data_IF_081854444060
#
_entry.id   IF_081854444060
#
_cell.length_a   1.000
_cell.length_b   1.000
_cell.length_c   1.000
_cell.angle_alpha   90.00
_cell.angle_beta   90.00
_cell.angle_gamma   90.00
#
_symmetry.space_group_name_H-M   'P 1'
#
loop_
_entity.id
_entity.type
_entity.pdbx_description
1 polymer ?
#
# COMPACT_ATOMS: atom_id res chain seq x y z
N UNK A 1 -47.67 -14.93 32.25
CA UNK A 1 -46.50 -16.13 30.77
C UNK A 1 -46.70 -16.10 29.66
N UNK A 2 -47.47 -15.80 29.30
CA UNK A 2 -48.12 -15.23 27.55
C UNK A 2 -47.00 -13.98 27.33
N UNK A 3 -46.94 -12.88 28.44
CA UNK A 3 -45.93 -11.59 27.97
C UNK A 3 -44.91 -12.09 28.49
N UNK A 4 -44.70 -12.80 29.06
CA UNK A 4 -42.77 -13.03 29.29
C UNK A 4 -42.12 -14.39 28.17
N UNK A 5 -43.09 -15.29 27.50
CA UNK A 5 -42.99 -15.79 26.51
C UNK A 5 -42.85 -14.30 25.31
N UNK A 6 -43.75 -13.61 25.36
CA UNK A 6 -43.29 -12.10 24.01
C UNK A 6 -42.00 -11.48 24.70
N UNK A 7 -41.88 -11.21 25.73
CA UNK A 7 -40.54 -10.63 26.04
C UNK A 7 -39.35 -11.39 25.53
N UNK A 8 -38.91 -12.95 25.70
CA UNK A 8 -38.28 -13.61 25.42
C UNK A 8 -37.93 -13.57 23.84
N UNK A 9 -39.09 -13.53 23.29
CA UNK A 9 -39.18 -13.81 21.51
C UNK A 9 -38.98 -12.80 21.16
N UNK A 10 -39.01 -11.70 21.36
CA UNK A 10 -39.00 -10.13 21.25
C UNK A 10 -37.26 -10.07 20.69
N UNK A 11 -36.72 -10.19 21.38
CA UNK A 11 -34.64 -10.07 21.21
C UNK A 11 -34.46 -11.27 20.43
N UNK A 12 -34.76 -12.59 20.47
CA UNK A 12 -34.45 -13.64 19.41
C UNK A 12 -35.45 -12.97 18.36
N UNK A 13 -36.12 -12.52 17.65
CA UNK A 13 -37.03 -11.78 16.49
C UNK A 13 -36.00 -11.31 16.23
N UNK A 14 -36.07 -9.97 17.26
CA UNK A 14 -34.55 -9.16 16.46
C UNK A 14 -33.52 -9.34 16.19
N UNK A 15 -33.12 -10.43 16.74
CA UNK A 15 -31.43 -10.98 16.57
C UNK A 15 -31.89 -11.60 15.35
N UNK A 16 -33.04 -12.69 15.09
CA UNK A 16 -33.28 -13.17 13.83
C UNK A 16 -33.83 -12.81 12.59
N UNK A 17 -34.42 -11.26 12.99
CA UNK A 17 -34.58 -10.55 11.79
C UNK A 17 -33.41 -9.22 11.46
N UNK A 18 -32.96 -8.73 12.34
CA UNK A 18 -31.38 -8.16 11.92
C UNK A 18 -30.70 -8.98 11.43
N UNK A 19 -30.21 -10.21 11.72
CA UNK A 19 -30.11 -11.35 11.11
C UNK A 19 -30.16 -11.92 9.67
N UNK A 20 -31.74 -11.71 9.38
CA UNK A 20 -32.64 -12.18 8.15
C UNK A 20 -32.57 -10.80 7.20
N UNK A 21 -32.41 -9.84 7.55
CA UNK A 21 -33.10 -8.73 6.74
C UNK A 21 -31.53 -7.70 6.19
N UNK A 22 -30.46 -8.24 7.26
CA UNK A 22 -28.91 -8.50 6.78
C UNK A 22 -28.94 -9.48 5.76
N UNK A 23 -29.04 -10.35 6.06
CA UNK A 23 -29.40 -11.83 4.86
C UNK A 23 -29.89 -11.38 3.40
N UNK A 24 -30.65 -9.95 3.10
CA UNK A 24 -31.40 -9.83 2.23
C UNK A 24 -30.02 -9.13 1.02
N UNK A 25 -29.46 -8.31 1.63
CA UNK A 25 -28.36 -7.17 1.58
C UNK A 25 -26.39 -7.51 1.48
N UNK A 26 -26.43 -8.13 2.01
CA UNK A 26 -24.99 -8.73 2.20
C UNK A 26 -25.01 -10.02 2.46
N UNK A 27 -24.91 -11.11 1.71
CA UNK A 27 -24.09 -12.53 2.27
C UNK A 27 -23.12 -12.49 2.74
N UNK A 28 -21.91 -11.93 2.51
CA UNK A 28 -20.36 -11.89 2.60
C UNK A 28 -20.04 -11.66 4.24
N UNK A 29 -20.81 -10.67 4.76
CA UNK A 29 -21.18 -10.78 6.33
C UNK A 29 -21.25 -11.96 7.03
N UNK A 30 -22.26 -12.43 6.49
CA UNK A 30 -22.75 -14.26 7.05
C UNK A 30 -21.44 -15.52 7.03
N UNK A 31 -20.95 -15.15 5.52
CA UNK A 31 -20.10 -16.07 5.09
C UNK A 31 -18.68 -15.65 5.94
N UNK A 32 -18.68 -14.16 6.59
CA UNK A 32 -17.27 -13.41 7.50
C UNK A 32 -17.90 -14.34 8.80
N UNK A 33 -18.76 -14.11 9.48
CA UNK A 33 -19.26 -14.40 10.64
C UNK A 33 -19.32 -16.27 10.52
N UNK A 34 -19.47 -17.30 9.76
CA UNK A 34 -19.66 -18.17 9.71
C UNK A 34 -18.48 -19.06 9.62
N UNK A 35 -17.31 -18.24 9.02
CA UNK A 35 -16.17 -18.74 8.49
C UNK A 35 -15.12 -18.63 9.87
N UNK A 36 -15.13 -17.99 10.78
CA UNK A 36 -14.77 -17.20 12.04
C UNK A 36 -15.60 -18.49 13.23
N UNK A 37 -15.11 -19.47 13.32
CA UNK A 37 -15.51 -20.58 13.82
C UNK A 37 -15.32 -19.56 15.41
N UNK A 38 -14.63 -19.17 15.87
CA UNK A 38 -14.19 -18.89 17.29
C UNK A 38 -15.39 -17.89 17.54
N UNK A 39 -16.22 -17.46 16.79
CA UNK A 39 -17.34 -15.95 17.12
C UNK A 39 -18.49 -17.29 17.78
N UNK A 40 -18.36 -17.80 17.28
CA UNK A 40 -19.52 -19.03 17.66
C UNK A 40 -19.43 -19.39 19.04
N UNK A 41 -18.22 -19.85 18.94
CA UNK A 41 -18.07 -20.08 20.31
C UNK A 41 -17.92 -19.57 21.36
N UNK A 42 -17.39 -18.27 21.44
CA UNK A 42 -17.96 -17.34 22.37
C UNK A 42 -19.21 -17.18 22.51
N UNK A 43 -20.13 -16.88 21.62
CA UNK A 43 -21.68 -16.32 21.48
C UNK A 43 -21.92 -17.66 22.35
N UNK A 44 -22.00 -19.16 21.89
CA UNK A 44 -22.36 -20.11 22.90
C UNK A 44 -22.01 -20.01 23.90
N UNK A 45 -20.46 -19.67 24.42
CA UNK A 45 -19.90 -19.96 25.59
C UNK A 45 -20.77 -18.66 26.45
N UNK A 46 -20.96 -17.38 26.31
CA UNK A 46 -21.55 -16.73 26.19
C UNK A 46 -23.30 -16.71 27.00
N UNK A 47 -23.82 -17.70 26.01
CA UNK A 47 -25.40 -17.91 26.25
C UNK A 47 -25.33 -19.23 27.26
N UNK A 48 -24.34 -20.03 27.18
CA UNK A 48 -24.55 -21.23 28.50
C UNK A 48 -23.94 -20.73 29.78
N UNK A 49 -23.35 -19.13 29.76
CA UNK A 49 -23.35 -18.39 31.31
C UNK A 49 -24.52 -17.92 31.51
N UNK A 50 -25.26 -17.53 30.67
CA UNK A 50 -26.30 -16.49 31.20
C UNK A 50 -27.36 -17.70 31.30
N UNK A 51 -27.69 -18.70 30.80
CA UNK A 51 -28.62 -20.19 30.88
C UNK A 51 -27.93 -20.24 32.68
N UNK A 52 -26.86 -20.78 32.85
CA UNK A 52 -26.31 -21.22 34.41
C UNK A 52 -26.71 -20.03 35.39
N UNK A 53 -26.64 -18.74 35.18
CA UNK A 53 -26.78 -17.79 35.81
C UNK A 53 -27.96 -17.63 36.40
N UNK A 54 -28.97 -17.87 35.32
CA UNK A 54 -29.98 -17.47 35.49
C UNK A 54 -31.02 -19.03 36.19
N UNK A 55 -30.30 -20.07 35.87
CA UNK A 55 -30.73 -20.89 36.22
C UNK A 55 -30.14 -21.46 38.05
N UNK A 56 -29.14 -20.65 38.19
CA UNK A 56 -28.52 -20.60 39.56
C UNK A 56 -29.57 -19.57 40.44
N UNK A 57 -29.70 -18.25 39.82
CA UNK A 57 -30.97 -17.78 40.73
C UNK A 57 -32.30 -17.92 40.33
N UNK A 58 -32.88 -18.62 39.71
CA UNK A 58 -33.96 -19.17 39.73
C UNK A 58 -34.09 -20.38 40.71
N UNK A 59 -32.90 -20.87 41.62
CA UNK A 59 -33.18 -22.05 42.37
C UNK A 59 -32.79 -21.08 43.52
N UNK A 60 -32.26 -19.73 43.50
CA UNK A 60 -31.92 -19.38 44.93
C UNK A 60 -33.15 -18.19 45.47
N UNK A 61 -33.39 -17.25 44.25
CA UNK A 61 -34.41 -16.26 44.57
C UNK A 61 -35.91 -16.50 44.00
N UNK A 62 -37.20 -15.87 44.28
CA UNK A 62 -38.34 -15.62 43.49
C UNK A 62 -38.20 -14.42 42.32
N UNK A 63 -38.15 -14.91 41.16
CA UNK A 63 -38.14 -14.22 40.30
C UNK A 63 -39.35 -13.27 40.19
N UNK A 64 -39.54 -12.11 40.87
CA UNK A 64 -40.25 -10.85 40.82
C UNK A 64 -40.45 -9.86 39.56
N UNK A 65 -40.84 -8.99 39.68
CA UNK A 65 -41.29 -8.48 38.59
C UNK A 65 -40.33 -7.13 38.74
N UNK A 66 -39.58 -6.98 40.22
CA UNK A 66 -37.95 -5.89 40.06
C UNK A 66 -36.83 -6.98 39.49
N UNK A 67 -36.97 -7.90 39.59
CA UNK A 67 -35.67 -8.55 38.98
C UNK A 67 -35.89 -8.21 37.67
N UNK A 68 -36.97 -8.79 37.12
CA UNK A 68 -36.93 -8.27 35.30
C UNK A 68 -36.38 -7.26 34.67
N UNK A 69 -36.93 -6.07 35.73
CA UNK A 69 -36.41 -4.91 35.51
C UNK A 69 -34.97 -4.29 35.61
N UNK A 70 -34.46 -4.62 36.25
CA UNK A 70 -32.84 -4.41 36.46
C UNK A 70 -32.18 -5.33 35.84
N UNK A 71 -32.78 -6.93 35.09
CA UNK A 71 -32.04 -8.16 34.63
C UNK A 71 -31.77 -7.73 33.04
N UNK A 72 -32.74 -7.18 32.79
CA UNK A 72 -33.41 -7.08 31.12
C UNK A 72 -32.24 -5.50 30.74
N UNK A 73 -31.98 -4.77 31.68
CA UNK A 73 -31.22 -3.28 31.20
C UNK A 73 -30.07 -3.60 31.33
N UNK A 74 -29.45 -4.72 32.44
CA UNK A 74 -27.80 -5.08 32.70
C UNK A 74 -28.01 -6.20 31.49
N UNK A 75 -28.56 -6.73 31.50
CA UNK A 75 -28.15 -8.15 30.30
C UNK A 75 -27.74 -7.33 28.45
N UNK A 76 -28.74 -6.11 28.36
CA UNK A 76 -28.61 -5.42 27.25
C UNK A 76 -27.51 -4.66 27.27
N UNK A 77 -27.01 -4.08 28.02
CA UNK A 77 -26.09 -3.16 28.32
C UNK A 77 -24.50 -4.37 28.51
N UNK A 78 -24.03 -5.59 28.66
CA UNK A 78 -23.37 -6.40 28.90
C UNK A 78 -23.48 -7.12 27.90
N UNK A 79 -24.63 -7.16 26.93
CA UNK A 79 -24.37 -8.13 25.23
C UNK A 79 -24.04 -6.43 24.50
N UNK A 80 -24.18 -5.22 24.88
CA UNK A 80 -23.83 -4.24 24.14
C UNK A 80 -22.19 -4.09 24.15
N UNK A 81 -21.70 -4.09 25.24
CA UNK A 81 -20.68 -4.32 26.46
C UNK A 81 -19.29 -5.14 25.06
N UNK A 82 -20.05 -6.11 25.21
CA UNK A 82 -18.89 -7.55 24.46
C UNK A 82 -19.21 -7.43 23.01
N UNK A 83 -20.21 -6.79 22.27
CA UNK A 83 -20.07 -6.73 20.94
C UNK A 83 -19.15 -5.34 20.67
N UNK A 84 -19.10 -4.31 20.90
CA UNK A 84 -18.36 -2.99 21.13
C UNK A 84 -16.71 -3.65 21.64
N UNK A 85 -16.27 -4.58 22.65
CA UNK A 85 -15.47 -4.86 22.95
C UNK A 85 -14.77 -6.18 22.31
N UNK A 86 -15.38 -6.79 21.57
CA UNK A 86 -14.68 -7.79 20.46
C UNK A 86 -14.92 -7.02 19.05
N UNK A 87 -15.18 -5.70 18.82
CA UNK A 87 -15.06 -5.47 17.80
C UNK A 87 -13.58 -4.65 17.96
N UNK A 88 -13.19 -4.00 18.95
CA UNK A 88 -12.53 -2.85 19.36
C UNK A 88 -11.02 -3.71 19.34
N UNK A 89 -11.54 -5.11 19.90
CA UNK A 89 -10.14 -6.26 19.95
C UNK A 89 -9.67 -6.76 18.82
N UNK A 90 -10.74 -6.80 17.65
CA UNK A 90 -10.33 -7.56 16.15
C UNK A 90 -10.05 -6.16 15.68
N UNK A 91 -10.20 -5.12 15.80
CA UNK A 91 -9.32 -3.95 15.24
C UNK A 91 -7.80 -3.82 15.88
N UNK A 92 -7.47 -3.92 16.96
CA UNK A 92 -6.39 -3.91 17.66
C UNK A 92 -5.52 -5.11 16.80
N UNK A 93 -6.48 -6.46 16.95
CA UNK A 93 -5.37 -7.25 16.43
C UNK A 93 -5.30 -7.54 15.26
N UNK A 94 -5.98 -7.59 14.12
CA UNK A 94 -6.29 -7.07 12.36
C UNK A 94 -4.90 -6.32 12.41
N UNK A 95 -4.60 -4.68 13.23
CA UNK A 95 -3.68 -4.15 12.91
C UNK A 95 -2.10 -4.75 13.58
N UNK A 96 -2.54 -4.94 14.17
CA UNK A 96 -0.97 -6.09 14.57
C UNK A 96 -0.30 -6.86 14.21
N UNK A 97 -1.52 -7.54 13.82
CA UNK A 97 -1.01 -9.23 12.43
C UNK A 97 -0.62 -8.21 11.44
N UNK A 98 -1.43 -7.75 11.18
CA UNK A 98 -0.55 -6.50 9.92
C UNK A 98 0.34 -5.61 9.87
N UNK A 99 0.34 -5.25 11.17
CA UNK A 99 2.01 -4.57 11.64
C UNK A 99 3.26 -5.86 11.59
N UNK A 100 2.85 -6.73 12.03
CA UNK A 100 4.29 -7.94 12.52
C UNK A 100 4.32 -9.01 11.08
N UNK A 101 3.36 -9.20 10.29
CA UNK A 101 3.63 -9.54 8.72
C UNK A 101 4.47 -8.35 7.64
N UNK A 102 4.29 -7.48 8.00
CA UNK A 102 5.00 -6.23 7.28
C UNK A 102 6.39 -6.28 7.92
N UNK A 103 6.74 -5.92 9.22
CA UNK A 103 8.30 -6.64 9.72
C UNK A 103 8.45 -7.72 9.19
N UNK A 104 8.00 -9.06 9.28
CA UNK A 104 8.78 -10.33 8.59
C UNK A 104 9.10 -10.28 7.19
N UNK A 105 8.47 -9.09 6.62
CA UNK A 105 8.42 -8.76 5.52
C UNK A 105 9.92 -8.19 5.16
N UNK A 106 9.98 -6.87 6.27
CA UNK A 106 10.81 -6.10 6.08
C UNK A 106 12.60 -7.13 6.24
N UNK A 107 12.22 -7.86 7.41
CA UNK A 107 13.29 -8.52 7.47
C UNK A 107 13.99 -9.48 6.93
N UNK A 108 12.64 -9.99 5.79
CA UNK A 108 13.70 -10.95 4.62
C UNK A 108 14.21 -10.03 3.00
N UNK A 109 13.59 -9.19 2.75
CA UNK A 109 13.88 -8.18 1.70
C UNK A 109 14.41 -6.79 1.99
N UNK A 110 14.07 -6.04 2.85
CA UNK A 110 14.05 -4.97 3.53
C UNK A 110 15.28 -4.59 2.66
N UNK A 111 16.47 -4.47 2.77
CA UNK A 111 17.64 -3.44 2.13
C UNK A 111 17.85 -3.94 0.42
N UNK A 112 17.08 -5.14 -0.04
CA UNK A 112 16.98 -5.14 -1.32
C UNK A 112 15.63 -4.93 -1.90
N UNK A 113 14.60 -4.20 -1.21
CA UNK A 113 13.63 -3.50 -1.56
C UNK A 113 13.98 -1.61 -1.64
N UNK A 114 14.78 -1.47 -0.57
CA UNK A 114 15.40 -0.42 -0.45
C UNK A 114 16.37 -0.03 -1.11
N UNK A 115 17.02 -0.55 -1.85
CA UNK A 115 17.88 -0.18 -2.77
C UNK A 115 17.55 -0.35 -3.96
N UNK A 116 16.38 -1.11 -4.49
CA UNK A 116 16.04 -1.10 -5.91
C UNK A 116 14.91 0.30 -5.67
N UNK A 117 14.06 0.83 -4.21
CA UNK A 117 13.10 1.81 -4.75
C UNK A 117 13.81 3.06 -5.13
N UNK A 118 15.48 2.98 -4.33
CA UNK A 118 16.64 4.21 -4.02
C UNK A 118 16.58 4.41 -5.77
N UNK A 119 17.42 3.12 -6.30
CA UNK A 119 17.50 3.06 -7.60
C UNK A 119 16.80 4.01 -8.64
N UNK A 120 15.36 3.14 -8.56
CA UNK A 120 14.33 3.95 -9.15
C UNK A 120 13.86 5.55 -9.29
N UNK A 121 14.38 5.90 -7.68
CA UNK A 121 13.72 6.91 -7.61
C UNK A 121 15.11 7.98 -8.31
N UNK A 122 16.25 7.81 -8.05
CA UNK A 122 17.32 8.32 -8.61
C UNK A 122 17.36 8.13 -9.95
N UNK A 123 16.60 7.57 -10.98
CA UNK A 123 16.27 7.49 -12.21
C UNK A 123 15.30 8.47 -12.79
N UNK A 124 14.41 8.53 -11.89
CA UNK A 124 13.09 9.25 -12.06
C UNK A 124 13.55 10.27 -11.70
N UNK A 125 14.51 11.29 -10.66
CA UNK A 125 14.87 12.38 -10.44
C UNK A 125 16.10 12.65 -11.61
N UNK A 126 16.99 11.94 -12.25
CA UNK A 126 17.50 12.19 -13.09
C UNK A 126 16.38 12.60 -14.41
N UNK A 127 15.84 11.58 -15.14
CA UNK A 127 14.77 11.94 -15.93
C UNK A 127 14.13 13.49 -16.12
N UNK A 128 13.77 13.94 -14.86
CA UNK A 128 12.86 14.85 -14.62
C UNK A 128 13.72 16.03 -14.86
N UNK A 129 15.08 15.99 -13.71
CA UNK A 129 15.85 17.26 -13.74
C UNK A 129 16.91 17.34 -14.84
N UNK A 130 16.58 16.69 -15.70
CA UNK A 130 17.95 16.77 -16.62
C UNK A 130 18.82 16.35 -16.28
N UNK A 131 19.39 15.98 -15.31
CA UNK A 131 21.16 15.71 -14.42
C UNK A 131 21.07 14.67 -13.61
N UNK A 132 22.56 14.50 -13.99
CA UNK A 132 23.06 13.03 -13.31
C UNK A 132 22.33 13.18 -11.47
N UNK A 133 22.20 12.37 -11.25
CA UNK A 133 21.61 12.28 -9.48
C UNK A 133 23.40 12.11 -8.87
N UNK A 134 23.26 13.67 -8.61
CA UNK A 134 24.71 13.92 -7.36
C UNK A 134 24.64 13.29 -6.40
N UNK A 135 25.28 12.61 -5.45
CA UNK A 135 24.83 11.99 -4.56
C UNK A 135 26.59 12.79 -3.92
N UNK A 136 26.27 13.96 -3.07
CA UNK A 136 27.63 14.88 -2.36
C UNK A 136 28.06 13.58 -1.05
N UNK A 137 29.14 14.03 -0.54
CA UNK A 137 30.48 13.73 -0.18
C UNK A 137 29.21 12.75 1.22
N UNK A 138 28.29 12.85 1.50
CA UNK A 138 26.80 12.50 2.69
C UNK A 138 26.53 11.28 1.86
N UNK A 139 26.38 10.31 3.00
CA UNK A 139 25.97 8.97 2.90
C UNK A 139 24.38 9.59 2.43
N UNK A 140 23.76 8.78 1.76
CA UNK A 140 22.47 8.72 0.69
C UNK A 140 21.25 8.07 2.08
N UNK A 141 20.74 9.00 2.93
CA UNK A 141 20.06 8.68 3.94
C UNK A 141 18.52 8.30 2.78
N UNK A 142 17.57 7.86 3.39
CA UNK A 142 15.92 7.86 2.56
C UNK A 142 15.47 8.71 2.48
N UNK A 143 15.48 9.37 3.91
CA UNK A 143 15.09 11.02 4.00
C UNK A 143 15.22 11.51 3.20
N UNK A 144 16.88 11.95 3.07
CA UNK A 144 17.43 12.69 1.59
C UNK A 144 16.93 12.52 0.12
N UNK A 145 16.53 11.31 -0.29
CA UNK A 145 15.66 11.03 -1.29
C UNK A 145 14.24 10.92 -1.44
N UNK A 146 13.80 11.38 -0.43
CA UNK A 146 12.01 11.37 0.01
C UNK A 146 12.37 12.79 -0.34
N UNK A 147 13.15 13.40 0.47
CA UNK A 147 13.05 15.11 -0.09
C UNK A 147 13.12 15.37 -1.23
N UNK A 148 14.16 15.31 -1.76
CA UNK A 148 14.53 15.28 -3.37
C UNK A 148 13.31 14.83 -4.34
N UNK A 149 12.60 13.47 -4.18
CA UNK A 149 11.80 13.10 -4.93
C UNK A 149 10.66 14.09 -4.80
N UNK A 150 9.92 14.78 -3.51
CA UNK A 150 9.17 15.99 -2.88
C UNK A 150 9.38 16.94 -3.81
N UNK A 151 10.72 17.40 -3.88
CA UNK A 151 10.90 18.63 -4.67
C UNK A 151 10.92 18.49 -5.80
N UNK A 152 10.98 17.26 -6.40
CA UNK A 152 10.92 16.86 -8.21
C UNK A 152 9.29 16.54 -8.13
N UNK A 153 8.89 16.09 -7.85
CA UNK A 153 7.43 16.30 -8.23
C UNK A 153 6.15 17.40 -7.44
N UNK A 154 7.06 18.12 -6.99
CA UNK A 154 7.09 19.71 -6.65
C UNK A 154 7.06 20.56 -7.91
N UNK A 155 8.01 20.31 -8.31
CA UNK A 155 9.04 21.27 -9.51
C UNK A 155 8.22 20.62 -10.81
N UNK A 156 7.62 19.87 -11.10
CA UNK A 156 7.09 18.83 -11.96
C UNK A 156 6.71 20.25 -13.67
N UNK A 157 5.70 20.78 -12.85
CA UNK A 157 5.12 21.59 -14.03
C UNK A 157 6.29 22.73 -14.92
N UNK A 158 7.93 22.81 -14.41
CA UNK A 158 8.50 23.46 -14.06
C UNK A 158 9.60 22.79 -15.09
N UNK A 159 9.77 21.78 -14.81
CA UNK A 159 10.73 20.72 -15.02
C UNK A 159 10.20 20.06 -16.63
N UNK A 160 8.61 20.10 -17.17
CA UNK A 160 8.29 19.56 -18.02
C UNK A 160 7.49 20.87 -18.90
N UNK A 161 8.54 21.36 -19.55
CA UNK A 161 8.06 22.29 -20.51
C UNK A 161 8.10 21.93 -22.01
N UNK A 162 7.46 22.80 -22.81
CA UNK A 162 7.02 22.78 -24.10
C UNK A 162 8.44 21.96 -24.97
N UNK A 163 9.62 22.43 -24.31
CA UNK A 163 11.41 21.93 -24.92
C UNK A 163 11.74 20.39 -24.08
N UNK A 164 11.04 19.88 -23.51
CA UNK A 164 10.79 18.56 -22.96
C UNK A 164 11.86 17.80 -23.17
N UNK A 165 11.34 17.53 -24.63
CA UNK A 165 11.79 16.24 -26.02
C UNK A 165 13.30 16.31 -26.28
N UNK A 166 13.40 18.39 -26.61
CA UNK A 166 14.35 18.90 -27.57
C UNK A 166 15.62 18.70 -26.51
N UNK A 167 15.62 19.05 -24.93
CA UNK A 167 17.27 19.17 -24.85
C UNK A 167 17.45 17.95 -24.00
N UNK A 168 18.61 17.74 -24.13
CA UNK A 168 19.25 16.57 -23.56
C UNK A 168 19.49 15.93 -22.33
N UNK A 169 19.11 15.01 -21.46
CA UNK A 169 19.87 15.10 -20.57
C UNK A 169 21.69 14.82 -20.44
N UNK A 170 21.49 15.34 -19.21
CA UNK A 170 23.48 15.22 -19.16
C UNK A 170 23.26 14.53 -17.64
N UNK A 171 24.47 13.42 -18.28
CA UNK A 171 24.94 11.79 -17.62
C UNK A 171 26.22 12.06 -17.65
N UNK A 172 26.83 11.24 -16.21
CA UNK A 172 28.45 11.02 -16.55
C UNK A 172 28.43 9.80 -16.79
N UNK A 173 29.64 9.44 -17.60
CA UNK A 173 29.51 8.08 -18.30
C UNK A 173 31.31 8.07 -18.15
N UNK A 174 31.71 6.62 -18.07
CA UNK A 174 32.96 6.77 -17.56
C UNK A 174 33.44 5.44 -19.03
N UNK A 175 35.13 6.19 -19.28
CA UNK A 175 35.66 5.82 -20.57
C UNK A 175 36.82 5.06 -20.05
N UNK A 176 36.66 3.78 -20.06
CA UNK A 176 37.92 2.93 -19.85
C UNK A 176 38.95 2.91 -20.23
N UNK A 177 38.98 2.97 -21.64
CA UNK A 177 39.85 2.93 -22.65
C UNK A 177 41.02 4.39 -22.38
N UNK A 178 41.04 5.45 -21.94
CA UNK A 178 40.95 7.18 -21.49
C UNK A 178 42.41 6.61 -20.45
N UNK A 179 43.82 6.66 -20.93
CA UNK A 179 44.81 6.60 -20.39
C UNK A 179 44.81 8.24 -19.59
N UNK A 180 44.84 8.06 -18.10
CA UNK A 180 44.60 9.42 -17.52
C UNK A 180 45.59 9.02 -16.47
N UNK A 181 46.12 9.84 -15.86
CA UNK A 181 46.66 9.84 -13.88
C UNK A 181 45.84 9.62 -13.16
N UNK A 182 44.79 9.87 -13.00
CA UNK A 182 43.49 9.67 -12.46
C UNK A 182 42.31 9.25 -12.62
N UNK A 183 41.68 8.03 -12.25
CA UNK A 183 40.43 7.54 -12.49
C UNK A 183 39.32 8.31 -12.41
N UNK A 184 39.23 9.10 -11.48
CA UNK A 184 38.29 10.00 -12.13
C UNK A 184 38.06 11.39 -13.17
N UNK A 185 39.37 11.76 -13.48
CA UNK A 185 39.30 12.23 -14.97
C UNK A 185 38.53 11.45 -16.19
N UNK A 186 38.25 10.07 -15.98
CA UNK A 186 37.97 9.11 -16.88
C UNK A 186 36.54 9.12 -17.10
N UNK A 187 35.63 10.12 -16.15
CA UNK A 187 34.49 10.68 -15.99
C UNK A 187 33.82 11.59 -16.59
N UNK A 188 33.51 11.86 -17.83
CA UNK A 188 32.84 13.11 -18.32
C UNK A 188 31.26 13.58 -18.40
N UNK A 189 30.93 14.53 -18.51
CA UNK A 189 29.77 14.84 -18.90
C UNK A 189 28.98 14.35 -20.40
N UNK A 190 28.26 13.96 -20.68
CA UNK A 190 28.31 12.96 -21.56
C UNK A 190 26.57 14.01 -21.67
N UNK A 191 26.24 13.76 -23.10
CA UNK A 191 24.14 14.48 -23.19
C UNK A 191 24.09 13.31 -23.92
N UNK A 192 23.10 12.65 -23.71
CA UNK A 192 22.29 11.78 -24.05
C UNK A 192 20.54 12.46 -24.88
N UNK A 193 20.36 11.72 -26.17
CA UNK A 193 19.11 12.27 -26.30
C UNK A 193 18.51 11.99 -25.34
N UNK A 194 17.03 12.58 -24.62
CA UNK A 194 15.52 12.12 -23.82
C UNK A 194 14.88 11.14 -23.93
N UNK A 195 15.02 10.18 -26.11
CA UNK A 195 14.19 9.41 -25.91
C UNK A 195 15.37 8.29 -25.60
N UNK A 196 16.34 8.01 -25.89
CA UNK A 196 16.95 7.21 -25.36
C UNK A 196 17.22 6.86 -24.04
N UNK A 197 17.41 7.72 -23.25
CA UNK A 197 17.60 7.72 -22.10
C UNK A 197 16.36 7.28 -21.13
N UNK A 198 15.01 8.02 -21.85
CA UNK A 198 13.52 7.21 -21.06
C UNK A 198 13.65 5.65 -21.39
N UNK A 199 14.13 5.57 -22.40
CA UNK A 199 14.25 3.57 -22.94
C UNK A 199 15.22 3.05 -21.80
N UNK A 200 16.46 3.68 -21.76
CA UNK A 200 17.22 3.20 -20.69
C UNK A 200 16.73 2.84 -19.24
N UNK A 201 15.60 3.65 -19.10
CA UNK A 201 14.60 3.98 -17.61
C UNK A 201 14.11 2.99 -17.66
N UNK A 202 13.20 2.61 -18.25
CA UNK A 202 12.25 1.61 -19.18
C UNK A 202 12.36 0.49 -18.82
N UNK A 203 14.12 -0.36 -19.63
CA UNK A 203 14.55 -1.01 -19.19
C UNK A 203 15.15 -1.33 -17.84
N UNK A 204 15.80 -0.53 -17.42
CA UNK A 204 16.30 -0.90 -16.13
C UNK A 204 15.54 -0.47 -14.97
N UNK A 205 14.20 -0.23 -14.86
CA UNK A 205 13.27 -0.31 -13.91
C UNK A 205 12.88 -1.87 -14.32
N UNK A 206 12.02 -1.85 -15.50
CA UNK A 206 11.11 -3.22 -15.52
C UNK A 206 12.12 -4.80 -15.16
N UNK A 207 13.38 -4.39 -15.44
CA UNK A 207 14.53 -5.44 -15.63
C UNK A 207 14.57 -5.72 -13.00
N UNK A 208 14.55 -4.51 -13.17
CA UNK A 208 14.94 -4.61 -11.53
C UNK A 208 13.55 -5.27 -11.10
N UNK A 209 12.32 -4.21 -11.82
CA UNK A 209 11.37 -4.65 -10.91
C UNK A 209 10.68 -6.50 -11.19
N UNK A 210 10.83 -7.22 -12.44
CA UNK A 210 10.65 -8.53 -12.84
C UNK A 210 12.04 -9.18 -11.64
N UNK A 211 12.85 -9.23 -11.78
CA UNK A 211 13.84 -10.13 -10.77
C UNK A 211 13.69 -9.59 -9.45
N UNK A 212 12.67 -8.62 -8.87
CA UNK A 212 12.29 -8.31 -7.26
C UNK A 212 11.14 -8.91 -7.21
N UNK A 213 10.31 -8.64 -8.37
CA UNK A 213 8.73 -9.72 -8.24
C UNK A 213 8.92 -10.94 -8.23
N UNK A 214 9.71 -11.35 -8.98
CA UNK A 214 9.80 -13.09 -9.57
C UNK A 214 10.67 -13.68 -8.02
N UNK A 215 11.48 -13.26 -7.44
CA UNK A 215 12.35 -13.57 -6.27
C UNK A 215 11.29 -13.23 -5.11
N UNK A 216 10.36 -12.78 -4.90
CA UNK A 216 9.92 -12.18 -3.61
C UNK A 216 7.94 -12.23 -3.67
N UNK A 217 7.84 -12.52 -4.29
CA UNK A 217 6.33 -12.68 -5.09
C UNK A 217 5.17 -13.46 -3.42
N UNK A 218 5.85 -14.44 -3.65
CA UNK A 218 4.77 -15.51 -2.49
C UNK A 218 5.58 -14.95 -0.72
N UNK A 219 6.16 -13.66 -0.35
CA UNK A 219 6.22 -13.30 0.27
C UNK A 219 5.86 -12.01 0.61
N UNK A 220 5.62 -11.21 -0.37
CA UNK A 220 5.50 -10.06 -0.60
C UNK A 220 3.71 -9.76 -0.35
N UNK A 221 3.26 -8.82 0.71
CA UNK A 221 2.16 -8.11 1.35
C UNK A 221 1.47 -8.08 -0.26
N UNK A 222 -0.36 -7.80 0.08
CA UNK A 222 -0.67 -8.05 -1.53
C UNK A 222 -1.02 -6.47 -1.68
N UNK A 223 -1.23 -5.55 -0.94
CA UNK A 223 -0.90 -4.18 -0.99
C UNK A 223 0.31 -3.29 -1.75
N UNK A 224 1.88 -4.39 -0.69
CA UNK A 224 2.45 -3.60 -1.76
C UNK A 224 2.90 -4.66 -3.36
N UNK A 225 2.46 -5.56 -3.48
CA UNK A 225 2.17 -5.75 -4.83
C UNK A 225 1.31 -4.70 -5.76
N UNK A 226 0.32 -4.69 -5.28
CA UNK A 226 -0.49 -3.71 -5.85
C UNK A 226 0.59 -2.51 -6.17
N UNK A 227 1.07 -2.42 -5.06
CA UNK A 227 1.75 -0.81 -5.61
C UNK A 227 3.07 -0.97 -6.50
N UNK A 228 3.88 -1.99 -6.47
CA UNK A 228 4.66 -2.72 -7.53
C UNK A 228 4.33 -2.67 -8.89
N UNK A 229 2.93 -3.35 -9.48
CA UNK A 229 2.23 -3.61 -10.24
C UNK A 229 1.71 -2.22 -11.03
N UNK A 230 1.40 -1.30 -10.08
CA UNK A 230 0.99 0.25 -10.37
C UNK A 230 2.50 0.87 -11.42
N UNK A 231 3.23 0.91 -10.59
CA UNK A 231 4.33 0.61 -11.17
C UNK A 231 5.10 -0.14 -12.67
N UNK A 232 5.54 -0.93 -12.48
CA UNK A 232 5.03 -1.95 -13.89
C UNK A 232 4.41 -1.19 -14.99
N UNK A 233 3.12 -1.17 -14.66
CA UNK A 233 2.05 -0.85 -16.15
C UNK A 233 2.75 0.82 -15.71
N UNK A 234 2.42 1.51 -15.46
CA UNK A 234 2.93 2.64 -15.80
C UNK A 234 4.60 2.97 -16.04
N UNK A 235 5.34 1.87 -16.19
CA UNK A 235 6.74 2.00 -16.93
C UNK A 235 6.83 1.18 -18.37
N UNK A 236 5.93 0.23 -18.38
CA UNK A 236 5.29 -0.59 -19.63
C UNK A 236 4.24 0.40 -20.77
N UNK A 237 3.98 1.60 -19.78
CA UNK A 237 2.84 2.99 -20.93
C UNK A 237 4.01 3.12 -21.88
N UNK A 238 3.30 4.18 -23.03
CA UNK A 238 3.61 4.46 -23.99
C UNK A 238 4.53 5.88 -23.93
N UNK A 239 4.40 6.49 -22.35
CA UNK A 239 5.34 7.43 -22.03
C UNK A 239 6.46 7.20 -22.21
N UNK A 240 7.51 6.09 -21.98
CA UNK A 240 8.68 5.63 -22.36
C UNK A 240 8.89 4.47 -23.00
N UNK A 241 8.04 5.16 -24.69
CA UNK A 241 7.98 4.02 -25.85
C UNK A 241 9.19 5.31 -26.80
N UNK A 242 10.28 4.31 -26.85
CA UNK A 242 11.60 4.71 -28.17
C UNK A 242 10.56 5.08 -29.57
N UNK A 243 10.23 6.16 -29.98
CA UNK A 243 9.85 5.70 -31.44
C UNK A 243 10.90 5.62 -32.52
N UNK A 244 11.99 5.72 -31.99
CA UNK A 244 12.96 5.45 -32.84
C UNK A 244 13.15 3.78 -33.30
N UNK A 245 12.71 2.91 -32.40
CA UNK A 245 12.59 1.83 -32.46
C UNK A 245 11.69 1.11 -33.49
N UNK A 246 10.50 1.98 -33.55
CA UNK A 246 9.44 1.80 -34.59
C UNK A 246 9.81 2.60 -36.26
N UNK A 247 10.78 3.39 -35.70
CA UNK A 247 11.05 4.37 -37.07
C UNK A 247 12.31 5.00 -36.86
N UNK A 248 13.34 4.58 -37.10
CA UNK A 248 15.00 5.40 -37.27
C UNK A 248 15.06 6.41 -37.71
N UNK A 249 14.11 6.95 -38.81
CA UNK A 249 14.05 7.82 -39.04
C UNK A 249 13.38 9.26 -38.55
N UNK A 250 13.17 8.93 -37.28
CA UNK A 250 12.17 9.55 -36.71
C UNK A 250 12.54 11.00 -35.94
N UNK A 251 12.44 12.09 -36.99
CA UNK A 251 13.07 13.06 -35.73
C UNK A 251 12.33 13.76 -34.62
N UNK A 252 12.94 13.79 -33.50
CA UNK A 252 12.17 14.15 -32.19
C UNK A 252 11.43 15.43 -31.72
N UNK A 253 12.24 16.32 -32.72
CA UNK A 253 10.82 17.80 -33.12
C UNK A 253 9.98 17.36 -33.51
N UNK A 254 9.57 16.63 -34.34
CA UNK A 254 8.42 16.02 -34.66
C UNK A 254 7.19 15.05 -33.83
N UNK A 255 7.37 14.50 -32.42
CA UNK A 255 6.60 14.35 -31.79
C UNK A 255 5.55 15.09 -31.00
N UNK A 256 4.54 14.44 -31.12
CA UNK A 256 3.38 15.54 -30.75
C UNK A 256 3.30 15.31 -29.44
N UNK A 257 3.47 16.43 -28.49
CA UNK A 257 4.11 16.66 -26.89
C UNK A 257 2.91 17.62 -26.29
N UNK A 258 2.21 17.07 -25.80
CA UNK A 258 1.55 17.55 -24.82
C UNK A 258 1.51 17.93 -23.39
N UNK A 259 2.50 19.20 -23.37
CA UNK A 259 3.20 18.78 -21.76
C UNK A 259 2.34 18.32 -20.25
N UNK A 260 0.56 18.60 -20.50
CA UNK A 260 -0.02 18.31 -19.38
C UNK A 260 -0.07 16.82 -19.27
N UNK A 261 -0.22 16.27 -20.45
CA UNK A 261 -0.26 14.67 -20.03
C UNK A 261 0.98 14.07 -19.67
N UNK A 262 2.16 14.46 -19.91
CA UNK A 262 3.58 13.99 -19.67
C UNK A 262 3.52 14.77 -17.99
N UNK A 263 3.08 15.50 -17.38
CA UNK A 263 3.26 16.35 -16.11
C UNK A 263 2.37 15.17 -15.34
N UNK A 264 0.97 15.21 -15.55
CA UNK A 264 -0.06 14.31 -14.75
C UNK A 264 1.02 12.65 -14.90
N UNK A 265 1.12 12.38 -15.75
CA UNK A 265 1.78 11.10 -16.08
C UNK A 265 3.46 10.70 -14.99
N UNK A 266 4.37 11.42 -15.12
CA UNK A 266 5.49 11.78 -14.06
C UNK A 266 4.97 12.21 -13.32
N UNK A 267 4.07 12.88 -12.81
CA UNK A 267 3.21 12.90 -11.11
C UNK A 267 2.90 11.64 -10.90
N UNK A 268 1.95 11.07 -11.33
CA UNK A 268 1.34 9.83 -10.99
C UNK A 268 2.50 8.44 -10.44
N UNK A 269 3.54 8.85 -11.31
CA UNK A 269 4.69 7.99 -11.51
C UNK A 269 5.63 8.29 -10.17
N UNK A 270 6.13 9.49 -10.02
CA UNK A 270 6.50 10.22 -9.05
C UNK A 270 5.51 9.86 -7.30
N UNK A 271 4.35 9.88 -7.28
CA UNK A 271 3.67 9.71 -6.27
C UNK A 271 3.58 8.06 -6.23
N UNK A 272 3.67 6.85 -6.88
CA UNK A 272 4.06 5.85 -6.86
C UNK A 272 5.43 5.20 -6.14
N UNK A 273 6.03 6.07 -6.73
CA UNK A 273 7.50 5.92 -6.28
C UNK A 273 7.43 6.78 -4.69
N UNK A 274 7.04 7.52 -4.54
CA UNK A 274 6.60 7.89 -2.63
C UNK A 274 6.40 7.17 -1.87
N UNK A 275 4.92 6.36 -2.70
CA UNK A 275 4.23 5.41 -1.75
C UNK A 275 5.21 4.35 -1.42
N UNK A 276 6.19 3.61 -2.60
CA UNK A 276 6.77 2.58 -2.60
C UNK A 276 7.76 3.02 -1.27
N UNK A 277 8.49 4.06 -1.44
CA UNK A 277 10.08 4.93 -0.41
C UNK A 277 9.36 4.78 1.27
N UNK A 278 8.27 5.46 1.09
CA UNK A 278 7.35 5.58 2.26
C UNK A 278 7.41 4.05 3.01
N UNK A 279 7.33 3.12 1.96
CA UNK A 279 5.92 1.59 2.49
C UNK A 279 6.49 1.44 3.82
N UNK A 280 7.76 1.04 4.32
CA UNK A 280 8.72 0.06 5.52
C UNK A 280 8.98 0.98 6.76
N UNK A 281 8.47 2.99 6.00
CA UNK A 281 9.12 3.90 6.92
C UNK A 281 9.20 3.93 9.12
N UNK A 282 7.42 2.79 9.23
CA UNK A 282 7.23 2.25 10.51
C UNK A 282 8.48 1.34 11.17
N UNK A 283 9.20 0.73 10.06
CA UNK A 283 9.79 -0.53 10.56
C UNK A 283 11.36 -0.11 10.46
N UNK A 284 11.98 0.59 10.79
CA UNK A 284 13.33 0.94 10.31
C UNK A 284 13.72 1.34 11.54
N UNK A 285 12.68 1.46 12.83
CA UNK A 285 12.83 2.11 14.47
C UNK A 285 12.72 0.76 15.27
#
# INVERSE_FOLDING_TARGET
MILMLITFMVPIIIIGYVSLDINKKNSDILDYYMKHKENYVITLFVLLISIILLSFQAGFANLDREFWLSFIPNLITDLVGIIIAVFIINIILNRRQERQEKAKTYRMMGNRYEQLIIQMVKLYISAISRKPFVTGREEITITKIKSMLEETIGDINFQIDENFFTKPIEVLIFHENMTTNNVFDKFRDHYVDRIDFTEYIKREIQGSLDNFINRYISILPQDLKELLFSLEDLTSGNMFLNPKKLNPQMNPSNINFDPEVFRNFYRDFGEVLMLLLTYFEDEQY
#
